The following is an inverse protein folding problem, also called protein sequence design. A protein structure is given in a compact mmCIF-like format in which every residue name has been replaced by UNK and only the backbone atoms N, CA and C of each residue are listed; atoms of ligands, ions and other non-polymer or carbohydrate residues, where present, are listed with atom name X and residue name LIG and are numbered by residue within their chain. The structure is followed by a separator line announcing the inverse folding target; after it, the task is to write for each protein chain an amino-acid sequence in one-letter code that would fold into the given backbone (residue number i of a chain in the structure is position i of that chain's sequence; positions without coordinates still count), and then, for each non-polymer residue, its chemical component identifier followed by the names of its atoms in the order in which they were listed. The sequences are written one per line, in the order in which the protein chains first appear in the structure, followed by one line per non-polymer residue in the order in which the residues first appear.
data_IF_706071683286
#
_entry.id   IF_706071683286
#
_cell.length_a   1.000
_cell.length_b   1.000
_cell.length_c   1.000
_cell.angle_alpha   90.00
_cell.angle_beta   90.00
_cell.angle_gamma   90.00
#
_symmetry.space_group_name_H-M   'P 1'
#
loop_
_entity.id
_entity.type
_entity.pdbx_description
1 polymer ?
#
# COMPACT_ATOMS: atom_id res chain seq x y z
N UNK A 1 -7.62 27.59 11.32
CA UNK A 1 -9.00 27.80 10.76
C UNK A 1 -8.40 26.23 9.78
N UNK A 2 -9.48 25.65 9.58
CA UNK A 2 -9.77 24.48 8.84
C UNK A 2 -9.87 24.84 7.41
N UNK A 3 -8.80 24.25 6.30
CA UNK A 3 -8.87 24.74 5.28
C UNK A 3 -9.98 23.95 4.47
N UNK A 4 -10.58 25.12 3.15
CA UNK A 4 -11.29 23.50 2.55
C UNK A 4 -10.85 22.91 1.66
N UNK A 5 -11.15 21.83 1.58
CA UNK A 5 -10.69 20.23 0.96
C UNK A 5 -11.20 20.09 -0.28
N UNK A 6 -10.20 20.48 -1.79
CA UNK A 6 -10.72 20.59 -3.21
C UNK A 6 -10.73 19.46 -3.72
N UNK A 7 -9.33 18.50 -3.21
CA UNK A 7 -9.59 17.24 -3.76
C UNK A 7 -8.93 15.67 -2.92
N UNK A 8 -9.22 14.68 -3.58
CA UNK A 8 -8.54 13.47 -2.81
C UNK A 8 -7.86 12.78 -3.90
N UNK A 9 -6.06 12.73 -3.44
CA UNK A 9 -5.83 11.62 -4.79
C UNK A 9 -5.18 10.60 -4.15
N UNK A 10 -5.41 9.76 -4.83
CA UNK A 10 -4.73 8.11 -4.44
C UNK A 10 -4.11 7.46 -5.38
N UNK A 11 -2.72 7.29 -4.94
CA UNK A 11 -1.54 7.14 -5.25
C UNK A 11 -0.97 6.04 -4.90
N UNK A 12 -0.17 4.70 -5.79
CA UNK A 12 0.48 3.93 -4.95
C UNK A 12 1.87 4.47 -5.65
N UNK A 13 3.47 4.30 -5.15
CA UNK A 13 4.14 5.24 -5.26
C UNK A 13 5.43 4.15 -4.48
N UNK A 14 6.40 4.00 -5.63
CA UNK A 14 7.59 2.91 -4.95
C UNK A 14 8.29 3.71 -3.57
N UNK A 15 8.36 3.31 -2.80
CA UNK A 15 9.17 3.88 -1.46
C UNK A 15 10.57 4.44 -2.09
N UNK A 16 10.72 5.73 -1.61
CA UNK A 16 11.83 6.83 -1.90
C UNK A 16 12.18 6.71 -3.31
N UNK A 17 11.13 6.43 -3.96
CA UNK A 17 11.48 6.96 -5.53
C UNK A 17 10.32 7.73 -6.32
N UNK A 18 9.86 8.60 -5.33
CA UNK A 18 8.40 9.38 -5.94
C UNK A 18 9.48 10.37 -6.98
N UNK A 19 9.06 10.65 -7.81
CA UNK A 19 9.52 11.84 -9.16
C UNK A 19 8.44 12.54 -9.85
N UNK A 20 9.08 13.22 -10.95
CA UNK A 20 7.61 14.09 -11.39
C UNK A 20 7.19 13.04 -12.98
N UNK A 21 7.43 11.86 -12.80
CA UNK A 21 6.96 11.54 -13.81
C UNK A 21 5.76 10.78 -13.41
N UNK A 22 5.18 10.00 -14.65
CA UNK A 22 3.87 9.33 -13.63
C UNK A 22 3.95 8.80 -13.30
N UNK A 23 2.98 8.05 -12.09
CA UNK A 23 1.57 8.20 -12.05
C UNK A 23 1.59 9.81 -11.30
N UNK A 24 2.73 9.97 -10.76
CA UNK A 24 2.73 11.48 -9.79
C UNK A 24 2.30 12.63 -10.54
N UNK A 25 2.94 13.08 -11.25
CA UNK A 25 2.84 14.21 -12.19
C UNK A 25 2.11 14.52 -12.47
N UNK A 26 1.20 13.62 -13.62
CA UNK A 26 -0.30 13.96 -14.45
C UNK A 26 -1.25 14.01 -12.75
N UNK A 27 -1.52 13.44 -12.20
CA UNK A 27 -2.09 13.53 -10.90
C UNK A 27 -1.97 14.37 -10.12
N UNK A 28 -1.14 14.91 -9.61
CA UNK A 28 -0.85 16.16 -9.10
C UNK A 28 -0.82 17.22 -9.62
N UNK A 29 -0.58 17.37 -10.89
CA UNK A 29 -0.64 18.48 -12.06
C UNK A 29 -1.82 18.85 -12.27
N UNK A 30 -3.38 17.97 -12.39
CA UNK A 30 -4.49 18.34 -12.60
C UNK A 30 -4.98 19.10 -11.64
N UNK A 31 -4.56 18.32 -10.19
CA UNK A 31 -5.46 20.05 -9.11
C UNK A 31 -4.31 21.04 -8.61
N UNK A 32 -3.25 21.37 -9.58
CA UNK A 32 -2.30 22.21 -9.19
C UNK A 32 -1.26 22.03 -8.13
N UNK A 33 -1.38 21.29 -7.57
CA UNK A 33 0.08 20.47 -6.63
C UNK A 33 1.54 20.98 -6.98
N UNK A 34 1.80 21.59 -5.76
CA UNK A 34 3.69 21.63 -6.42
C UNK A 34 4.44 19.99 -6.06
N UNK A 35 4.56 19.37 -7.59
CA UNK A 35 4.59 18.08 -7.37
C UNK A 35 6.12 17.95 -7.17
N UNK A 36 6.83 18.61 -6.77
CA UNK A 36 8.70 18.46 -6.50
C UNK A 36 8.05 18.38 -4.85
N UNK A 37 7.54 19.50 -4.43
CA UNK A 37 7.39 19.67 -2.76
C UNK A 37 7.03 17.92 -2.55
N UNK A 38 6.01 17.79 -2.69
CA UNK A 38 5.47 16.03 -2.55
C UNK A 38 6.54 15.24 -2.44
N UNK A 39 6.79 14.56 -3.73
CA UNK A 39 8.33 14.05 -4.00
C UNK A 39 9.21 14.09 -3.24
N UNK A 40 9.89 15.33 -2.60
CA UNK A 40 10.60 15.87 -1.49
C UNK A 40 10.21 15.23 -0.02
N UNK A 41 8.97 15.19 0.09
CA UNK A 41 8.26 15.02 1.51
C UNK A 41 7.97 13.44 1.69
N UNK A 42 7.51 13.06 0.38
CA UNK A 42 7.11 11.50 0.62
C UNK A 42 8.47 10.41 0.14
N UNK A 43 9.53 11.04 -0.39
CA UNK A 43 10.57 10.41 -0.69
C UNK A 43 11.28 10.14 0.87
N UNK A 44 11.32 11.59 1.77
CA UNK A 44 11.90 11.68 3.11
C UNK A 44 11.17 10.75 3.60
N UNK A 45 10.17 11.15 3.76
CA UNK A 45 9.07 9.84 5.23
C UNK A 45 9.25 8.53 4.35
N UNK A 46 9.62 8.17 3.55
CA UNK A 46 9.70 6.47 3.12
C UNK A 46 11.16 5.93 2.92
N UNK A 47 12.19 6.92 3.41
CA UNK A 47 13.51 6.30 3.63
C UNK A 47 13.81 5.10 4.83
N UNK A 48 13.01 4.57 5.37
CA UNK A 48 12.93 4.05 6.29
C UNK A 48 12.53 2.63 5.84
N UNK A 49 11.59 2.46 4.59
CA UNK A 49 11.08 1.75 4.17
C UNK A 49 12.54 0.84 3.62
N UNK A 50 11.80 -0.40 2.52
CA UNK A 50 12.46 -0.96 1.76
C UNK A 50 12.25 -0.18 0.22
N UNK A 51 13.69 0.08 -0.30
CA UNK A 51 13.24 0.57 -1.43
C UNK A 51 12.52 0.22 -2.64
N UNK A 52 11.60 0.53 -3.43
CA UNK A 52 11.15 0.22 -4.37
C UNK A 52 9.85 -0.82 -3.88
N UNK A 53 9.43 -0.48 -2.93
CA UNK A 53 7.84 -1.22 -1.78
C UNK A 53 6.71 -0.24 -2.42
N UNK A 54 5.85 -0.94 -3.26
CA UNK A 54 4.70 0.28 -3.40
C UNK A 54 3.69 0.70 -2.15
N UNK A 55 3.89 1.85 -1.98
CA UNK A 55 3.48 2.42 -0.77
C UNK A 55 2.24 3.41 -1.51
N UNK A 56 1.13 2.71 -0.51
CA UNK A 56 -0.55 3.66 -0.79
C UNK A 56 -0.51 4.76 -0.39
N UNK A 57 -0.89 6.27 -0.90
CA UNK A 57 -0.45 7.39 -0.33
C UNK A 57 -2.06 7.99 -0.54
N UNK A 58 -2.37 8.50 0.61
CA UNK A 58 -3.91 9.59 0.35
C UNK A 58 -3.87 11.13 0.50
N UNK A 59 -3.60 11.56 -0.66
CA UNK A 59 -3.32 13.21 -0.80
C UNK A 59 -4.33 14.05 -0.45
N UNK A 60 -4.17 14.57 0.35
CA UNK A 60 -5.56 15.89 0.34
C UNK A 60 -4.97 17.38 0.00
N UNK A 61 -5.58 17.58 -0.98
CA UNK A 61 -5.69 18.77 -2.03
C UNK A 61 -6.46 19.99 -1.42
N UNK A 62 -6.35 20.99 -0.49
CA UNK A 62 -6.79 21.77 -0.20
C UNK A 62 -6.68 23.08 -1.54
N UNK A 63 -8.22 24.53 -1.16
CA UNK A 63 -8.50 25.12 -1.97
C UNK A 63 -7.23 26.27 -2.49
N UNK A 64 -6.72 26.48 -1.38
CA UNK A 64 -5.63 27.16 -1.30
C UNK A 64 -3.88 26.44 -2.13
N UNK A 65 -4.45 25.69 -2.66
CA UNK A 65 -3.29 24.33 -3.25
C UNK A 65 -2.05 24.15 -2.59
N UNK A 66 -2.27 24.32 -1.45
CA UNK A 66 -1.86 23.70 -0.43
C UNK A 66 -2.20 22.14 -0.19
N UNK A 67 -1.41 20.83 0.13
CA UNK A 67 -1.72 19.95 0.09
C UNK A 67 -1.00 18.98 1.46
N UNK A 68 -1.83 17.74 2.31
CA UNK A 68 -1.27 16.77 2.98
C UNK A 68 -1.66 15.86 2.57
N UNK A 69 -0.84 14.71 3.37
CA UNK A 69 -0.91 13.30 2.75
C UNK A 69 -0.22 12.06 3.72
N UNK A 70 -0.86 10.87 3.95
CA UNK A 70 -1.05 10.25 4.74
C UNK A 70 -0.44 8.70 3.87
N UNK A 71 0.30 7.86 4.34
CA UNK A 71 0.87 7.21 3.72
C UNK A 71 0.30 5.78 4.46
N UNK A 72 -0.06 4.82 4.07
CA UNK A 72 -0.35 3.78 4.73
C UNK A 72 0.88 2.87 4.47
N UNK A 73 0.64 1.43 4.97
CA UNK A 73 1.25 0.46 4.69
C UNK A 73 1.25 -0.26 3.35
N UNK A 74 2.39 -1.08 3.23
CA UNK A 74 2.29 -1.76 1.69
C UNK A 74 0.57 -2.66 1.73
N UNK A 75 0.60 -2.40 0.32
CA UNK A 75 -0.53 -3.56 -0.07
C UNK A 75 -0.32 -4.75 0.53
N UNK A 76 -1.34 -5.97 1.26
CA UNK A 76 -1.41 -6.68 1.38
C UNK A 76 -1.05 -7.98 0.21
N UNK A 77 -1.40 -7.72 -0.85
CA UNK A 77 -0.86 -8.34 -1.96
C UNK A 77 0.86 -8.28 -2.38
N UNK A 78 1.09 -7.30 -2.01
CA UNK A 78 2.54 -7.15 -2.27
C UNK A 78 3.31 -7.75 -1.13
N UNK A 79 3.28 -7.49 -0.10
CA UNK A 79 3.73 -8.57 0.89
C UNK A 79 3.02 -9.83 0.97
N UNK A 80 1.78 -10.56 0.52
CA UNK A 80 2.13 -12.04 0.23
C UNK A 80 3.14 -12.47 -0.45
N UNK A 81 2.77 -11.91 -1.44
CA UNK A 81 3.63 -12.49 -2.74
C UNK A 81 5.49 -11.79 -2.01
N UNK A 82 5.62 -11.48 -1.44
CA UNK A 82 6.93 -11.43 -1.24
C UNK A 82 7.45 -12.54 -0.06
N UNK A 83 6.09 -13.32 0.66
CA UNK A 83 6.42 -14.15 1.35
C UNK A 83 6.60 -15.03 1.16
N UNK A 84 5.67 -15.76 0.08
CA UNK A 84 5.08 -16.79 -0.77
C UNK A 84 6.61 -17.13 -1.96
N UNK A 85 7.23 -15.77 -2.14
CA UNK A 85 8.34 -15.91 -2.97
C UNK A 85 8.22 -16.11 -4.45
N UNK A 86 7.31 -15.54 -4.75
CA UNK A 86 6.07 -15.16 -6.15
C UNK A 86 6.36 -13.81 -6.64
N UNK A 87 6.56 -13.48 -7.73
CA UNK A 87 6.28 -12.33 -8.49
C UNK A 87 5.09 -11.84 -8.98
N UNK A 88 4.03 -12.61 -9.10
CA UNK A 88 2.67 -12.66 -9.28
C UNK A 88 1.39 -13.50 -8.92
N UNK A 89 0.36 -13.31 -8.80
CA UNK A 89 -0.96 -13.92 -8.10
C UNK A 89 -0.93 -14.87 -9.14
N UNK A 90 -2.14 -15.41 -9.27
CA UNK A 90 -2.74 -16.48 -9.90
C UNK A 90 -3.68 -15.70 -10.84
N UNK A 91 -3.76 -16.00 -12.48
CA UNK A 91 -5.08 -15.52 -12.77
C UNK A 91 -5.95 -16.51 -12.75
N UNK A 92 -5.94 -17.88 -11.73
CA UNK A 92 -7.04 -18.28 -11.90
C UNK A 92 -7.20 -18.92 -10.15
N UNK A 93 -6.89 -17.91 -9.47
CA UNK A 93 -6.59 -18.24 -7.98
C UNK A 93 -8.00 -19.41 -7.12
N UNK A 94 -8.83 -19.67 -7.71
CA UNK A 94 -9.86 -20.60 -7.57
C UNK A 94 -9.03 -22.08 -7.85
N UNK A 95 -8.10 -22.11 -8.68
CA UNK A 95 -7.53 -23.64 -9.54
C UNK A 95 -6.64 -23.96 -9.33
N UNK A 96 -5.52 -22.52 -9.29
CA UNK A 96 -4.36 -22.68 -10.05
C UNK A 96 -3.44 -22.10 -8.74
N UNK A 97 -3.18 -22.24 -7.66
CA UNK A 97 -1.96 -22.24 -6.48
C UNK A 97 -0.78 -21.65 -6.99
N UNK A 98 -0.32 -20.81 -7.02
CA UNK A 98 1.18 -20.03 -7.09
C UNK A 98 2.00 -20.04 -6.25
N UNK A 99 2.13 -20.14 -5.11
CA UNK A 99 2.94 -19.96 -3.63
C UNK A 99 2.02 -20.28 -2.40
N UNK A 100 2.72 -20.51 -1.39
CA UNK A 100 1.88 -20.90 -0.26
C UNK A 100 2.70 -20.20 0.96
N UNK A 101 2.09 -19.44 2.06
CA UNK A 101 2.56 -18.38 3.45
C UNK A 101 2.28 -19.22 4.63
N UNK A 102 3.18 -19.67 5.47
CA UNK A 102 2.47 -20.27 6.47
C UNK A 102 2.20 -19.32 7.43
N UNK A 103 1.52 -19.86 8.98
CA UNK A 103 0.75 -19.04 9.57
C UNK A 103 1.53 -17.85 10.05
N UNK A 104 2.93 -18.52 10.37
CA UNK A 104 4.20 -17.18 10.99
C UNK A 104 3.85 -16.08 10.21
N UNK A 105 4.01 -16.71 8.46
CA UNK A 105 4.19 -15.30 8.03
C UNK A 105 2.99 -14.38 7.81
N UNK A 106 1.64 -14.85 8.21
CA UNK A 106 0.61 -14.14 8.06
C UNK A 106 0.52 -13.36 9.27
N UNK A 107 1.11 -13.55 10.66
CA UNK A 107 1.06 -12.93 11.57
C UNK A 107 1.95 -11.84 11.67
N UNK A 108 3.40 -12.24 10.70
CA UNK A 108 3.92 -11.09 10.61
C UNK A 108 3.64 -9.95 9.62
N UNK A 109 2.95 -10.05 8.33
CA UNK A 109 1.83 -9.55 7.36
C UNK A 109 1.09 -8.71 8.46
N UNK A 110 0.81 -9.32 9.20
CA UNK A 110 -0.34 -8.40 10.03
C UNK A 110 -0.64 -7.75 11.03
N UNK A 111 0.67 -8.17 11.63
CA UNK A 111 1.20 -7.03 12.57
C UNK A 111 1.91 -5.55 11.97
N UNK A 112 2.03 -5.48 10.34
CA UNK A 112 2.63 -4.45 9.83
C UNK A 112 1.61 -3.84 9.26
N UNK A 113 0.70 -4.66 8.76
CA UNK A 113 -0.85 -3.97 8.53
C UNK A 113 -1.91 -3.29 9.09
N UNK A 114 -1.66 -4.14 10.67
CA UNK A 114 -2.80 -3.60 11.59
C UNK A 114 -3.12 -2.37 11.62
N UNK A 115 -2.25 -1.05 11.56
CA UNK A 115 -2.31 -0.24 11.56
C UNK A 115 -3.84 0.74 10.65
N UNK A 116 -3.87 0.00 9.92
CA UNK A 116 -4.62 -0.10 8.57
C UNK A 116 -5.51 -1.34 8.44
N UNK A 117 -5.80 -1.73 9.32
CA UNK A 117 -7.00 -2.86 9.44
C UNK A 117 -8.12 -2.79 10.23
N UNK A 118 -8.98 -2.95 10.36
CA UNK A 118 -10.22 -2.86 11.18
C UNK A 118 -10.77 -4.17 12.33
N UNK A 119 -9.36 -5.02 12.07
CA UNK A 119 -9.89 -6.21 12.93
C UNK A 119 -9.29 -5.73 13.96
N UNK A 120 -9.92 -6.73 15.10
CA UNK A 120 -10.07 -6.15 16.81
C UNK A 120 -8.93 -7.33 17.43
N UNK A 121 -8.44 -7.90 16.81
CA UNK A 121 -7.08 -8.78 17.28
C UNK A 121 -6.44 -9.76 16.31
N UNK A 122 -5.25 -10.07 16.04
CA UNK A 122 -4.33 -10.70 15.77
C UNK A 122 -5.26 -12.19 14.73
N UNK A 123 -5.87 -12.65 15.45
CA UNK A 123 -6.50 -13.36 14.78
C UNK A 123 -7.47 -13.53 14.08
N UNK A 124 -8.36 -12.09 13.82
CA UNK A 124 -8.95 -11.31 13.35
C UNK A 124 -8.26 -10.77 11.97
N UNK A 125 -6.80 -10.02 12.36
CA UNK A 125 -6.27 -9.62 10.77
C UNK A 125 -5.57 -10.87 10.24
N UNK A 126 -5.35 -11.45 10.90
CA UNK A 126 -4.23 -13.06 10.25
C UNK A 126 -5.68 -13.27 9.22
N UNK A 127 -6.94 -13.95 9.75
CA UNK A 127 -7.98 -14.59 8.75
C UNK A 127 -8.14 -13.37 7.56
N UNK A 128 -7.81 -12.04 7.94
CA UNK A 128 -8.51 -10.87 6.77
C UNK A 128 -7.27 -10.81 5.78
N UNK A 129 -5.78 -11.61 6.08
CA UNK A 129 -4.48 -11.60 5.21
C UNK A 129 -4.65 -12.92 4.47
N UNK A 130 -5.37 -13.82 5.56
CA UNK A 130 -5.25 -15.36 4.12
C UNK A 130 -6.43 -15.06 3.33
N UNK A 131 -7.52 -14.76 3.27
CA UNK A 131 -8.63 -14.18 2.43
C UNK A 131 -7.86 -13.78 1.21
N UNK A 132 -7.21 -12.62 1.41
CA UNK A 132 -6.56 -11.81 0.42
C UNK A 132 -5.36 -12.92 -0.18
N UNK A 133 -4.93 -13.46 0.50
CA UNK A 133 -3.61 -14.58 0.06
C UNK A 133 -4.67 -15.56 -1.24
N UNK A 134 -5.92 -15.91 -0.35
CA UNK A 134 -6.66 -16.91 -1.35
C UNK A 134 -7.14 -16.08 -2.46
N UNK A 135 -7.48 -14.92 -2.87
CA UNK A 135 -7.87 -14.53 -3.90
C UNK A 135 -6.80 -13.88 -4.79
N UNK A 136 -5.29 -14.36 -4.52
CA UNK A 136 -4.03 -13.58 -5.56
C UNK A 136 -3.65 -15.39 -5.52
N UNK A 137 -4.21 -16.47 -5.14
CA UNK A 137 -4.09 -17.86 -5.53
C UNK A 137 -2.94 -18.41 -4.71
N UNK A 138 -3.14 -17.58 -3.51
CA UNK A 138 -1.44 -18.31 -2.18
C UNK A 138 -2.01 -19.33 -1.00
N UNK A 139 -1.70 -19.97 -1.23
CA UNK A 139 -2.16 -20.91 -0.08
C UNK A 139 -1.85 -20.56 1.02
N UNK A 140 -2.66 -20.94 2.42
CA UNK A 140 -2.39 -20.43 3.65
C UNK A 140 -2.27 -21.74 4.54
N UNK A 141 -1.64 -21.67 5.35
CA UNK A 141 -1.63 -23.09 6.69
C UNK A 141 -2.19 -22.48 7.86
N UNK A 142 -2.90 -23.28 8.75
CA UNK A 142 -3.68 -22.69 10.00
C UNK A 142 -4.33 -21.77 9.84
N UNK A 143 -4.95 -21.75 8.75
CA UNK A 143 -5.95 -20.87 9.49
C UNK A 143 -7.35 -21.09 9.13
#
# INVERSE_FOLDING_TARGET
MAKKIDAYIKLQIPAAQANPSPPVGPALGQHGVNIMDFCKAFNAETQSLEPGIPVPVVITVYADKSFTFIKKTPPASVLLRKAAGVDKGSGEPHSNKVGRVTRAQLEEIATVKMPDLTAQNMEAAVRTIAGSARSAGIDTEDV
#
